data_IF_555221273453
#
_entry.id   IF_555221273453
#
_cell.length_a   1.000
_cell.length_b   1.000
_cell.length_c   1.000
_cell.angle_alpha   90.00
_cell.angle_beta   90.00
_cell.angle_gamma   90.00
#
_symmetry.space_group_name_H-M   'P 1'
#
loop_
_entity.id
_entity.type
_entity.pdbx_description
1 polymer ?
#
# COMPACT_ATOMS: atom_id res chain seq x y z
N UNK A 1 -18.56 19.50 -5.20
CA UNK A 1 -18.56 18.41 -5.32
C UNK A 1 -17.47 17.38 -4.91
N UNK A 2 -17.49 16.65 -3.98
CA UNK A 2 -16.97 16.07 -2.89
C UNK A 2 -16.74 15.01 -3.34
N UNK A 3 -14.98 14.63 -3.20
CA UNK A 3 -14.14 13.15 -3.85
C UNK A 3 -14.14 12.91 -3.01
N UNK A 4 -14.45 11.49 -2.05
CA UNK A 4 -14.20 10.12 -1.61
C UNK A 4 -13.07 9.61 -1.85
N UNK A 5 -11.88 9.31 -1.21
CA UNK A 5 -11.08 8.66 -1.09
C UNK A 5 -11.29 7.24 -1.29
N UNK A 6 -10.59 6.38 -2.46
CA UNK A 6 -10.98 5.26 -2.74
C UNK A 6 -9.38 4.26 -2.48
N UNK A 7 -9.21 3.43 -2.08
CA UNK A 7 -8.02 2.98 -2.07
C UNK A 7 -8.18 1.34 -2.64
N UNK A 8 -7.16 1.20 -3.69
CA UNK A 8 -7.33 0.05 -4.40
C UNK A 8 -5.92 -0.73 -3.87
N UNK A 9 -6.00 -2.30 -4.40
CA UNK A 9 -5.12 -3.14 -4.46
C UNK A 9 -4.83 -4.32 -5.46
N UNK A 10 -3.34 -4.29 -5.83
CA UNK A 10 -3.48 -5.65 -6.76
C UNK A 10 -3.91 -6.54 -6.97
N UNK A 11 -4.52 -6.62 -8.17
CA UNK A 11 -4.14 -8.18 -9.02
C UNK A 11 -3.85 -9.27 -9.18
N UNK A 12 -3.79 -9.87 -7.81
CA UNK A 12 -3.34 -10.87 -7.39
C UNK A 12 -4.19 -11.80 -6.85
N UNK A 13 -5.34 -12.29 -7.57
CA UNK A 13 -6.13 -13.37 -7.00
C UNK A 13 -5.65 -14.71 -6.66
N UNK A 14 -5.80 -15.48 -5.63
CA UNK A 14 -5.43 -15.94 -4.71
C UNK A 14 -5.93 -17.14 -5.98
N UNK A 15 -4.64 -17.86 -6.37
CA UNK A 15 -4.98 -19.14 -7.56
C UNK A 15 -4.80 -19.89 -6.66
N UNK A 16 -5.75 -20.56 -6.24
CA UNK A 16 -6.05 -21.72 -5.19
C UNK A 16 -5.58 -22.94 -6.32
N UNK A 17 -4.61 -23.46 -6.17
CA UNK A 17 -3.96 -24.93 -7.23
C UNK A 17 -5.15 -26.13 -6.38
N UNK A 18 -5.78 -26.25 -7.69
CA UNK A 18 -6.47 -27.79 -6.85
C UNK A 18 -5.30 -28.57 -8.12
N UNK A 19 -4.92 -29.45 -7.18
CA UNK A 19 -3.90 -30.73 -7.53
C UNK A 19 -4.80 -31.88 -8.48
N UNK A 20 -4.13 -32.30 -9.60
CA UNK A 20 -5.11 -33.05 -9.88
C UNK A 20 -5.01 -34.46 -9.59
N UNK A 21 -6.31 -35.15 -8.75
CA UNK A 21 -6.41 -36.55 -8.68
C UNK A 21 -6.32 -37.55 -9.75
N UNK A 22 -5.48 -38.73 -9.49
CA UNK A 22 -5.67 -39.37 -10.20
C UNK A 22 -7.06 -40.34 -10.51
N UNK A 23 -7.14 -40.90 -11.82
CA UNK A 23 -8.18 -41.59 -12.23
C UNK A 23 -8.39 -42.88 -11.52
N UNK A 24 -10.14 -43.23 -12.06
CA UNK A 24 -10.36 -44.67 -12.27
C UNK A 24 -11.92 -44.52 -12.49
N UNK A 25 -12.11 -45.17 -13.74
CA UNK A 25 -13.02 -45.26 -14.35
C UNK A 25 -14.39 -46.22 -13.92
N UNK A 26 -15.71 -46.04 -14.26
CA UNK A 26 -16.74 -46.77 -14.59
C UNK A 26 -17.98 -46.11 -14.68
N UNK A 27 -18.75 -46.62 -15.94
CA UNK A 27 -19.76 -45.91 -17.34
C UNK A 27 -20.94 -46.55 -16.89
N UNK A 28 -21.68 -45.38 -16.53
CA UNK A 28 -23.68 -45.12 -16.44
C UNK A 28 -23.92 -44.14 -16.76
N UNK A 29 -24.95 -43.55 -17.79
CA UNK A 29 -25.65 -42.77 -18.47
C UNK A 29 -26.91 -43.36 -18.13
N UNK A 30 -28.36 -42.95 -18.65
CA UNK A 30 -28.57 -41.17 -18.50
C UNK A 30 -29.87 -40.21 -17.26
N UNK A 31 -29.85 -39.01 -17.60
CA UNK A 31 -30.92 -38.10 -17.81
C UNK A 31 -31.02 -37.20 -17.56
N UNK A 32 -31.38 -36.30 -18.77
CA UNK A 32 -31.78 -34.59 -19.03
C UNK A 32 -32.39 -34.03 -17.98
N UNK A 33 -32.17 -33.36 -17.88
CA UNK A 33 -33.11 -32.10 -17.19
C UNK A 33 -32.17 -30.73 -16.87
N UNK A 34 -32.96 -29.92 -17.88
CA UNK A 34 -32.52 -28.45 -17.77
C UNK A 34 -33.47 -27.49 -17.40
N UNK A 35 -33.88 -26.23 -16.81
CA UNK A 35 -32.26 -25.43 -16.28
C UNK A 35 -32.89 -24.87 -14.79
N UNK A 36 -32.26 -23.60 -14.05
CA UNK A 36 -32.51 -23.14 -12.91
C UNK A 36 -31.22 -22.38 -12.92
N UNK A 37 -31.43 -21.05 -13.00
CA UNK A 37 -30.35 -20.27 -12.46
C UNK A 37 -30.28 -20.09 -11.09
N UNK A 38 -29.61 -20.15 -10.36
CA UNK A 38 -29.37 -19.25 -9.14
C UNK A 38 -28.01 -19.01 -8.52
N UNK A 39 -27.89 -17.27 -9.24
CA UNK A 39 -26.68 -16.56 -8.82
C UNK A 39 -26.86 -16.82 -7.58
N UNK A 40 -25.68 -17.11 -6.76
CA UNK A 40 -25.28 -17.07 -5.46
C UNK A 40 -24.89 -15.46 -5.32
N UNK A 41 -25.40 -15.21 -5.17
CA UNK A 41 -25.06 -13.33 -4.45
C UNK A 41 -24.08 -13.57 -2.97
N UNK A 42 -22.92 -13.56 -3.07
CA UNK A 42 -22.21 -13.63 -1.79
C UNK A 42 -22.20 -11.83 -1.49
N UNK A 43 -22.89 -12.18 -0.53
CA UNK A 43 -23.33 -10.61 0.09
C UNK A 43 -21.97 -10.33 1.17
N UNK A 44 -21.21 -9.27 0.71
CA UNK A 44 -19.89 -8.94 1.53
C UNK A 44 -20.68 -7.94 2.14
N UNK A 45 -20.40 -8.46 3.68
CA UNK A 45 -20.55 -7.85 4.62
C UNK A 45 -19.72 -6.61 4.93
N UNK A 46 -19.74 -5.71 4.54
CA UNK A 46 -19.57 -4.25 4.83
C UNK A 46 -20.10 -3.89 6.11
N UNK A 47 -19.19 -3.83 7.23
CA UNK A 47 -19.20 -3.20 8.37
C UNK A 47 -19.20 -1.85 8.44
N UNK A 48 -19.85 -1.19 8.79
CA UNK A 48 -19.76 0.21 9.21
C UNK A 48 -19.08 0.15 10.11
N UNK A 49 -18.11 0.58 10.42
CA UNK A 49 -18.00 1.09 12.43
C UNK A 49 -16.98 2.59 12.07
N UNK A 50 -17.54 3.38 13.15
CA UNK A 50 -16.90 4.66 14.20
C UNK A 50 -15.50 4.84 13.69
N UNK A 51 -14.89 5.50 12.82
CA UNK A 51 -13.78 6.16 12.91
C UNK A 51 -13.60 6.70 14.41
N UNK A 52 -12.51 6.22 15.07
CA UNK A 52 -12.27 6.77 16.30
C UNK A 52 -11.03 7.51 15.90
N UNK A 53 -11.01 8.81 16.61
CA UNK A 53 -10.12 9.58 15.85
C UNK A 53 -8.56 9.67 16.43
N UNK A 54 -8.41 8.57 17.02
CA UNK A 54 -7.70 8.68 18.32
C UNK A 54 -6.56 7.43 18.23
N UNK A 55 -6.26 6.58 17.29
CA UNK A 55 -6.12 5.39 16.88
C UNK A 55 -4.09 5.52 16.60
N UNK A 56 -4.01 6.73 16.40
CA UNK A 56 -2.53 6.91 16.01
C UNK A 56 -1.40 6.57 16.77
N UNK A 57 -0.33 5.85 16.10
CA UNK A 57 0.33 4.97 17.00
C UNK A 57 1.84 5.61 16.31
N UNK A 58 3.00 5.70 17.26
CA UNK A 58 4.27 5.89 16.64
C UNK A 58 4.92 5.08 15.86
N UNK A 59 5.48 5.54 15.12
CA UNK A 59 6.30 4.23 13.96
C UNK A 59 7.72 4.74 14.01
N UNK A 60 8.51 6.08 14.33
CA UNK A 60 9.83 6.30 14.45
C UNK A 60 9.78 8.00 14.42
N UNK A 61 11.35 8.47 14.73
CA UNK A 61 11.41 9.85 14.30
C UNK A 61 11.63 10.34 12.57
N UNK A 62 11.35 11.42 12.40
CA UNK A 62 11.09 12.13 11.23
C UNK A 62 12.64 12.19 10.63
N UNK A 63 14.28 11.81 11.25
CA UNK A 63 15.39 11.66 10.89
C UNK A 63 15.17 10.37 10.45
N UNK A 64 14.75 8.97 11.09
CA UNK A 64 14.61 7.46 9.72
C UNK A 64 13.95 7.81 8.94
N UNK A 65 12.76 8.45 9.10
CA UNK A 65 12.03 8.62 7.97
C UNK A 65 11.11 9.79 7.88
N UNK A 66 11.20 10.30 6.18
CA UNK A 66 10.57 11.40 5.80
C UNK A 66 9.69 10.85 4.43
N UNK A 67 8.28 11.17 4.98
CA UNK A 67 7.13 10.83 4.17
C UNK A 67 7.31 11.52 3.08
N UNK A 68 7.48 12.91 2.57
CA UNK A 68 7.32 13.86 1.66
C UNK A 68 8.33 12.82 0.62
N UNK A 69 9.93 12.99 1.33
CA UNK A 69 11.10 12.73 0.70
C UNK A 69 10.80 10.90 -0.18
N UNK A 70 10.42 9.98 0.74
CA UNK A 70 10.62 8.81 0.52
C UNK A 70 8.77 8.67 -0.68
N UNK A 71 7.68 8.64 -0.37
CA UNK A 71 6.57 8.56 -0.82
C UNK A 71 6.62 9.06 -1.89
N UNK A 72 7.04 10.54 -2.43
CA UNK A 72 6.94 11.14 -3.36
C UNK A 72 8.21 11.82 -4.32
N UNK A 73 9.26 10.11 -3.90
CA UNK A 73 10.16 10.28 -5.09
C UNK A 73 10.31 9.74 -6.34
N UNK A 74 9.18 8.96 -6.41
CA UNK A 74 8.35 8.33 -8.04
C UNK A 74 8.93 6.74 -7.28
N UNK A 75 9.58 6.12 -6.64
CA UNK A 75 9.78 5.15 -5.97
C UNK A 75 8.40 4.16 -5.96
N UNK A 76 7.65 4.73 -5.49
CA UNK A 76 6.28 3.89 -5.01
C UNK A 76 4.95 5.41 -5.42
N UNK A 77 4.39 3.91 -6.31
CA UNK A 77 2.49 5.11 -6.70
C UNK A 77 1.52 4.25 -5.93
N UNK A 78 1.49 4.12 -4.63
CA UNK A 78 0.46 2.99 -3.88
C UNK A 78 0.23 4.26 -3.00
N UNK A 79 1.01 5.34 -2.34
CA UNK A 79 0.71 6.66 -1.75
C UNK A 79 0.23 7.78 -2.47
N UNK A 80 -0.82 8.50 -1.53
CA UNK A 80 -1.37 9.94 -1.83
C UNK A 80 -1.26 10.96 -0.67
N UNK A 81 -0.79 11.99 -1.17
CA UNK A 81 -1.06 12.87 0.01
C UNK A 81 -2.50 13.44 0.32
N UNK A 82 -2.70 13.68 1.32
CA UNK A 82 -4.50 13.66 1.91
C UNK A 82 -4.74 15.28 1.00
N UNK A 83 -5.51 15.67 0.69
CA UNK A 83 -5.57 16.69 0.11
C UNK A 83 -6.32 17.72 1.18
N UNK A 84 -6.23 17.83 2.36
CA UNK A 84 -6.65 18.74 3.14
C UNK A 84 -5.31 18.93 4.21
N UNK A 85 -4.94 17.33 4.50
CA UNK A 85 -4.05 17.14 6.13
C UNK A 85 -2.23 17.03 5.34
N UNK A 86 -2.00 17.97 4.93
CA UNK A 86 -0.70 18.21 4.07
C UNK A 86 0.39 16.89 4.94
N UNK A 87 0.67 17.19 5.50
CA UNK A 87 1.69 16.13 6.53
C UNK A 87 1.01 15.02 6.78
N UNK A 88 0.00 13.86 5.97
CA UNK A 88 -0.96 13.11 5.82
C UNK A 88 -0.73 12.28 5.01
N UNK A 89 -0.21 11.03 4.73
CA UNK A 89 -0.35 10.29 3.15
C UNK A 89 -1.42 9.14 3.60
N UNK A 90 -2.26 8.41 2.47
CA UNK A 90 -2.74 7.40 2.84
C UNK A 90 -2.12 6.36 1.63
N UNK A 91 -1.83 5.38 2.26
CA UNK A 91 -1.65 4.50 1.18
C UNK A 91 -1.84 2.96 1.43
N UNK A 92 -1.42 1.83 0.48
CA UNK A 92 -1.39 0.77 0.91
C UNK A 92 0.22 -0.17 0.84
N UNK A 93 -0.25 -0.94 2.11
CA UNK A 93 0.99 -2.06 1.62
C UNK A 93 0.34 -3.53 2.00
N UNK A 94 0.89 -4.23 0.88
CA UNK A 94 0.06 -5.37 0.94
C UNK A 94 -1.38 -5.18 0.73
N UNK A 95 -2.27 -6.33 1.64
CA UNK A 95 -3.98 -6.21 1.19
C UNK A 95 -3.99 -5.28 2.86
N UNK A 96 -3.41 -4.38 3.26
CA UNK A 96 -3.60 -3.28 4.13
C UNK A 96 -3.28 -1.39 4.19
N UNK A 97 -4.35 -0.69 4.73
CA UNK A 97 -4.28 0.77 4.05
C UNK A 97 -3.96 1.22 5.44
N UNK A 98 -3.20 2.07 5.00
CA UNK A 98 -2.55 2.61 6.25
C UNK A 98 -2.63 4.37 5.92
N UNK A 99 -2.98 4.93 7.25
CA UNK A 99 -2.77 6.48 7.09
C UNK A 99 -1.06 6.46 7.81
N UNK A 100 -0.26 8.00 7.67
CA UNK A 100 0.90 8.02 8.02
C UNK A 100 1.16 9.75 7.52
N UNK A 101 1.55 9.76 9.05
CA UNK A 101 1.66 11.53 9.03
C UNK A 101 2.86 11.82 9.83
N UNK A 102 3.57 12.85 9.27
CA UNK A 102 4.31 13.91 10.07
C UNK A 102 3.73 14.80 11.25
N UNK A 103 4.35 14.58 12.75
CA UNK A 103 3.96 15.89 13.52
C UNK A 103 5.03 16.21 14.38
N UNK A 104 5.91 17.22 14.19
CA UNK A 104 6.95 17.33 14.65
C UNK A 104 7.95 16.59 14.54
N UNK A 105 8.83 16.18 15.03
CA UNK A 105 10.09 14.96 14.78
C UNK A 105 9.47 13.66 14.99
N UNK A 106 8.31 13.44 14.83
CA UNK A 106 8.02 11.89 14.92
C UNK A 106 7.13 11.28 13.50
N UNK A 107 7.29 10.15 13.52
CA UNK A 107 6.15 9.82 11.60
C UNK A 107 5.64 8.73 12.64
N UNK A 108 3.64 9.04 12.50
CA UNK A 108 2.78 8.89 12.84
C UNK A 108 1.93 7.22 12.30
N UNK A 109 1.47 6.14 12.47
CA UNK A 109 0.89 5.40 11.43
C UNK A 109 -0.45 5.35 12.27
N UNK A 110 -1.43 4.79 11.30
CA UNK A 110 -2.81 4.52 11.91
C UNK A 110 -3.54 3.48 10.52
N UNK A 111 -3.63 2.42 11.47
CA UNK A 111 -4.22 1.49 10.09
C UNK A 111 -5.88 1.41 9.80
N UNK A 112 -5.74 1.92 8.74
CA UNK A 112 -7.76 2.08 8.36
C UNK A 112 -8.04 0.90 7.88
N UNK A 113 -7.32 -0.06 7.45
CA UNK A 113 -8.11 -1.22 6.90
C UNK A 113 -6.77 -2.52 7.11
N UNK A 114 -7.08 -4.17 7.74
CA UNK A 114 -8.20 -4.00 8.39
C UNK A 114 -8.74 -3.20 9.69
N UNK A 115 -9.79 -2.98 10.26
CA UNK A 115 -10.41 -2.52 11.55
C UNK A 115 -9.56 -3.08 12.50
N UNK A 116 -9.30 -3.80 12.48
CA UNK A 116 -8.99 -4.90 14.27
C UNK A 116 -7.68 -4.86 13.86
N UNK A 117 -6.92 -4.85 13.16
CA UNK A 117 -5.45 -4.73 13.03
C UNK A 117 -4.50 -4.07 14.45
N UNK A 118 -3.89 -4.62 15.28
CA UNK A 118 -3.11 -3.88 15.96
C UNK A 118 -2.41 -2.72 16.00
N UNK A 119 -2.00 -1.92 17.04
CA UNK A 119 -0.97 -0.80 16.37
C UNK A 119 0.41 -1.72 16.27
N UNK A 120 0.95 -2.69 17.24
CA UNK A 120 2.40 -3.20 17.12
C UNK A 120 2.02 -4.08 15.53
N UNK A 121 1.19 -4.92 14.87
CA UNK A 121 1.17 -5.70 13.63
C UNK A 121 1.27 -4.02 12.57
N UNK A 122 0.83 -3.05 12.74
CA UNK A 122 0.87 -1.93 12.05
C UNK A 122 2.45 -1.39 11.99
N UNK A 123 3.13 -1.36 12.58
CA UNK A 123 4.41 -1.19 13.20
C UNK A 123 5.42 -1.49 12.52
N UNK A 124 5.31 -3.14 12.96
CA UNK A 124 6.08 -4.38 11.82
C UNK A 124 5.95 -4.35 10.43
N UNK A 125 4.47 -3.93 9.73
CA UNK A 125 4.59 -4.10 8.66
C UNK A 125 5.14 -3.26 7.74
N UNK A 126 5.18 -1.89 8.30
CA UNK A 126 5.40 -0.32 7.72
C UNK A 126 7.03 -0.14 8.50
N UNK A 127 7.59 -1.00 9.49
CA UNK A 127 9.16 -1.05 9.70
C UNK A 127 9.32 -2.27 8.28
N UNK A 128 9.13 -2.99 7.97
CA UNK A 128 9.65 -3.80 7.15
C UNK A 128 9.54 -3.37 5.60
N UNK A 129 8.32 -2.44 5.91
CA UNK A 129 8.17 -1.93 4.13
C UNK A 129 9.10 -0.61 4.03
N UNK A 130 9.24 0.38 5.32
CA UNK A 130 9.79 1.15 4.67
C UNK A 130 11.59 0.72 5.07
N UNK A 131 12.03 -0.77 5.54
CA UNK A 131 13.29 -0.89 5.74
C UNK A 131 13.95 -0.15 7.03
N UNK A 132 13.21 -0.05 8.06
CA UNK A 132 14.20 0.55 9.35
C UNK A 132 14.20 -0.39 10.36
N UNK A 133 14.42 -1.90 9.97
CA UNK A 133 14.98 -2.57 10.51
C UNK A 133 16.95 -1.83 10.09
N UNK A 134 16.77 -0.84 9.52
CA UNK A 134 18.63 -0.76 9.34
C UNK A 134 18.19 0.91 9.37
N UNK A 135 19.24 0.97 11.35
CA UNK A 135 19.17 2.28 10.83
C UNK A 135 19.46 3.29 9.91
N UNK A 136 19.59 4.53 9.72
CA UNK A 136 19.95 5.81 8.94
C UNK A 136 20.88 6.36 9.49
N UNK A 137 21.02 6.32 10.90
CA UNK A 137 22.48 7.57 11.02
C UNK A 137 23.90 7.01 10.49
N UNK A 138 24.47 5.30 10.51
CA UNK A 138 25.19 4.84 10.23
C UNK A 138 25.47 4.97 8.98
N UNK A 139 24.26 5.22 7.76
CA UNK A 139 24.56 4.98 6.21
C UNK A 139 24.58 6.08 5.65
N UNK A 140 24.13 7.69 6.70
CA UNK A 140 24.61 9.18 6.02
C UNK A 140 25.86 9.50 6.69
N UNK A 141 26.15 8.90 7.66
CA UNK A 141 27.78 9.10 8.31
C UNK A 141 28.55 8.46 7.32
N UNK A 142 28.25 7.27 6.77
CA UNK A 142 29.12 6.45 5.70
C UNK A 142 29.15 7.72 4.32
N UNK A 143 28.15 7.98 4.26
CA UNK A 143 27.75 8.76 2.15
C UNK A 143 28.20 10.14 2.74
N UNK A 144 28.47 10.50 3.66
CA UNK A 144 29.03 12.21 4.18
C UNK A 144 30.59 11.83 4.24
N UNK A 145 30.97 13.14 3.89
CA UNK A 145 32.64 13.35 4.03
C UNK A 145 32.56 14.89 4.45
N UNK A 146 33.65 15.35 4.70
CA UNK A 146 33.71 16.79 5.23
C UNK A 146 33.99 17.77 4.27
N UNK A 147 34.48 17.15 3.13
CA UNK A 147 35.30 17.74 1.55
C UNK A 147 34.25 17.33 0.15
N UNK A 148 33.05 16.69 0.46
CA UNK A 148 32.69 16.31 -0.60
C UNK A 148 31.47 16.56 -0.80
N UNK A 149 31.25 17.13 -2.20
CA UNK A 149 29.68 18.46 -2.66
C UNK A 149 28.60 17.49 -2.51
N UNK A 150 28.33 16.15 -2.54
CA UNK A 150 27.57 15.33 -2.02
C UNK A 150 27.08 14.96 -0.88
N UNK A 151 27.52 15.58 -0.18
CA UNK A 151 27.43 15.76 1.72
C UNK A 151 26.13 16.67 1.89
N UNK A 152 26.31 18.18 1.26
CA UNK A 152 25.50 19.04 1.79
C UNK A 152 23.83 18.29 0.42
N UNK A 153 24.17 17.55 -0.27
CA UNK A 153 22.67 17.14 -1.02
C UNK A 153 22.15 15.65 0.13
N UNK A 154 23.34 15.13 0.26
CA UNK A 154 22.57 13.94 1.55
C UNK A 154 22.24 14.51 2.44
N UNK A 155 22.48 15.18 3.18
CA UNK A 155 22.23 16.18 4.52
C UNK A 155 20.86 16.76 4.35
N UNK A 156 20.73 17.24 3.33
CA UNK A 156 19.47 18.00 2.84
C UNK A 156 17.93 16.63 2.87
N UNK A 157 18.77 15.13 2.34
CA UNK A 157 17.54 14.46 2.02
C UNK A 157 17.17 12.58 3.31
N UNK A 158 18.15 13.43 4.53
CA UNK A 158 17.80 13.14 5.63
C UNK A 158 15.77 12.51 6.23
N UNK A 159 16.58 11.19 6.15
CA UNK A 159 14.65 10.71 6.17
C UNK A 159 14.39 9.74 4.90
N UNK A 160 15.38 10.29 3.99
CA UNK A 160 14.67 9.06 2.52
C UNK A 160 15.20 7.56 2.63
N UNK A 161 14.06 6.91 2.38
CA UNK A 161 14.01 5.25 2.35
C UNK A 161 14.01 5.03 1.07
N UNK A 162 15.23 4.03 0.65
CA UNK A 162 14.28 2.84 -0.34
C UNK A 162 13.36 1.50 0.50
N UNK A 163 11.86 1.88 -0.65
CA UNK A 163 10.99 1.16 -0.14
C UNK A 163 11.21 -0.29 -0.80
N UNK A 164 10.89 -1.25 0.38
CA UNK A 164 10.72 -2.74 -0.03
C UNK A 164 9.43 -3.06 -0.61
N UNK A 165 8.94 -2.72 -2.09
CA UNK A 165 7.58 -2.68 -2.49
C UNK A 165 7.79 -4.26 -2.57
N UNK A 166 6.15 -4.92 -2.52
CA UNK A 166 5.68 -5.74 -3.64
C UNK A 166 6.23 -6.25 -4.71
N UNK A 167 6.82 -7.45 -5.10
CA UNK A 167 7.76 -7.65 -6.64
C UNK A 167 6.38 -7.16 -7.95
N UNK A 168 5.31 -7.42 -7.79
CA UNK A 168 4.22 -7.21 -8.81
C UNK A 168 4.24 -6.31 -9.09
N UNK A 169 3.66 -5.42 -7.60
CA UNK A 169 3.12 -4.30 -7.57
C UNK A 169 4.85 -3.43 -8.28
N UNK A 170 5.77 -3.67 -8.21
CA UNK A 170 6.80 -3.01 -8.19
C UNK A 170 7.17 -3.03 -9.71
N UNK A 171 7.41 -4.51 -10.31
CA UNK A 171 7.18 -4.48 -11.77
C UNK A 171 5.85 -4.08 -12.79
N UNK A 172 4.91 -4.14 -12.28
CA UNK A 172 4.08 -3.21 -13.41
C UNK A 172 3.97 -2.03 -13.31
N UNK A 173 4.54 -1.27 -12.33
CA UNK A 173 4.62 -0.02 -12.10
C UNK A 173 5.71 0.70 -13.02
N UNK A 174 7.17 -0.05 -12.81
CA UNK A 174 7.95 0.10 -13.59
C UNK A 174 7.66 0.07 -15.14
N UNK A 175 7.06 -1.18 -15.76
CA UNK A 175 6.25 -1.46 -17.04
C UNK A 175 5.96 0.06 -17.56
N UNK A 176 4.80 0.28 -16.51
CA UNK A 176 4.32 2.00 -16.10
C UNK A 176 5.27 2.86 -16.93
N UNK A 177 6.79 2.73 -16.38
CA UNK A 177 7.65 3.97 -16.34
C UNK A 177 8.14 4.26 -17.46
N UNK A 178 8.18 3.17 -18.59
CA UNK A 178 9.22 3.78 -19.85
C UNK A 178 8.31 4.50 -20.46
N UNK A 179 9.50 5.78 -20.97
CA UNK A 179 9.58 6.98 -21.37
C UNK A 179 7.94 7.74 -20.93
N UNK A 180 8.41 7.43 -19.67
CA UNK A 180 7.14 8.73 -18.97
C UNK A 180 7.19 9.70 -17.75
N UNK A 181 6.40 10.30 -16.92
CA UNK A 181 6.17 11.26 -16.03
C UNK A 181 5.58 10.20 -14.85
N UNK A 182 6.55 10.81 -13.26
CA UNK A 182 5.46 10.08 -12.59
C UNK A 182 4.37 10.71 -12.48
N UNK A 183 3.55 11.62 -12.63
CA UNK A 183 1.88 12.27 -12.69
C UNK A 183 1.19 10.73 -14.20
N UNK A 184 1.88 10.77 -14.86
CA UNK A 184 1.12 9.58 -16.05
C UNK A 184 1.40 8.69 -15.33
N UNK A 185 2.52 8.22 -15.03
CA UNK A 185 2.86 6.59 -14.34
C UNK A 185 1.78 6.45 -13.35
N UNK A 186 1.42 7.47 -12.62
CA UNK A 186 0.54 7.05 -11.16
C UNK A 186 -0.58 7.08 -12.24
N UNK A 187 -1.01 7.94 -12.94
CA UNK A 187 -2.20 7.19 -13.15
C UNK A 187 -2.35 6.33 -14.33
N UNK A 188 -1.61 5.60 -15.14
CA UNK A 188 -1.50 4.42 -15.19
C UNK A 188 -1.93 3.20 -14.50
N UNK A 189 -0.96 3.58 -13.19
CA UNK A 189 -1.06 2.48 -12.16
C UNK A 189 -2.22 2.48 -11.56
N UNK A 190 -2.87 3.82 -11.63
CA UNK A 190 -4.77 3.77 -10.96
C UNK A 190 -5.03 3.02 -11.60
N UNK A 191 -5.29 3.40 -12.60
CA UNK A 191 -6.13 2.66 -13.65
C UNK A 191 -6.09 1.26 -13.89
N UNK A 192 -4.81 0.68 -13.32
CA UNK A 192 -4.17 -0.75 -13.58
C UNK A 192 -5.00 -1.24 -12.11
N UNK A 193 -5.22 -0.47 -11.60
CA UNK A 193 -5.57 -0.99 -10.08
C UNK A 193 -7.33 -0.88 -9.65
N UNK A 194 -7.64 0.40 -10.88
CA UNK A 194 -9.04 0.33 -10.53
C UNK A 194 -9.57 -0.79 -11.31
N UNK A 195 -9.27 -0.81 -12.22
CA UNK A 195 -9.62 -1.96 -13.23
C UNK A 195 -9.19 -3.78 -13.09
N UNK A 196 -8.19 -4.12 -11.80
CA UNK A 196 -8.06 -5.31 -12.00
C UNK A 196 -8.14 -5.66 -10.66
N UNK A 197 -7.93 -4.56 -9.43
CA UNK A 197 -7.52 -4.89 -8.24
C UNK A 197 -9.12 -4.69 -7.49
N UNK A 198 -8.69 -4.89 -6.11
CA UNK A 198 -9.79 -5.40 -4.99
C UNK A 198 -9.97 -3.62 -4.75
N UNK A 199 -11.26 -3.51 -3.92
CA UNK A 199 -11.16 -2.23 -3.59
C UNK A 199 -11.21 -2.57 -1.70
N UNK A 200 -10.48 -2.33 -1.08
CA UNK A 200 -10.24 -2.48 0.16
C UNK A 200 -10.87 -1.32 0.90
N UNK A 201 -10.72 -0.14 1.07
CA UNK A 201 -11.64 0.95 1.65
C UNK A 201 -11.77 1.91 0.89
N UNK A 202 -12.60 2.23 1.50
CA UNK A 202 -13.86 3.87 0.90
C UNK A 202 -13.57 4.12 2.49
N UNK A 203 -12.92 5.63 2.34
CA UNK A 203 -12.79 6.79 3.20
C UNK A 203 -14.18 7.32 3.22
N UNK A 204 -14.69 8.11 4.22
CA UNK A 204 -15.56 9.36 4.47
C UNK A 204 -14.80 10.87 3.76
N UNK A 205 -14.84 11.72 3.36
CA UNK A 205 -14.44 12.49 3.56
C UNK A 205 -14.76 13.18 5.30
N UNK A 206 -13.89 13.34 5.29
CA UNK A 206 -13.36 13.88 6.94
C UNK A 206 -13.38 15.83 6.51
N UNK A 207 -14.63 16.07 6.56
CA UNK A 207 -15.14 17.67 6.15
C UNK A 207 -13.82 18.46 6.67
#
# INVERSE_FOLDING_TARGET
MRRSVRLLVAASRSITAEAPGTSNHTTSLPVVSTPSTSILTSKSHVKEEKSNTDDWVTLCGTGELSCALTLESGQVFAWRRHPIKSATWLGVVGRRVFAVRELGDIVQLRCLYPSDLSGQEGIDALSHYFRLDIPADPLYERWTKPTDRMTEIISRLRGLRIVRQDPVECLFSFICSSNNNIARIQGMVDKLKATYGDLLYKGEDDG
#
